data_IF_924272459815
#
_entry.id   IF_924272459815
#
_cell.length_a   1.000
_cell.length_b   1.000
_cell.length_c   1.000
_cell.angle_alpha   90.00
_cell.angle_beta   90.00
_cell.angle_gamma   90.00
#
_symmetry.space_group_name_H-M   'P 1'
#
loop_
_entity.id
_entity.type
_entity.pdbx_description
1 polymer ?
#
# COMPACT_ATOMS: atom_id res chain seq x y z
N UNK A 1 -22.59 1.31 -47.17
CA UNK A 1 -24.08 0.92 -45.70
C UNK A 1 -22.54 0.78 -44.63
N UNK A 2 -22.12 1.68 -44.10
CA UNK A 2 -21.30 1.59 -42.92
C UNK A 2 -22.04 0.87 -41.69
N UNK A 3 -21.52 -0.68 -40.96
CA UNK A 3 -22.61 -0.99 -40.65
C UNK A 3 -21.92 -0.76 -38.53
N UNK A 4 -20.92 0.22 -39.06
CA UNK A 4 -20.46 0.63 -37.45
C UNK A 4 -20.58 1.69 -37.23
N UNK A 5 -21.57 2.75 -37.69
CA UNK A 5 -22.25 4.03 -37.69
C UNK A 5 -23.33 3.97 -36.81
N UNK A 6 -24.07 2.96 -36.36
CA UNK A 6 -24.38 2.52 -35.27
C UNK A 6 -24.18 2.02 -34.00
N UNK A 7 -23.12 1.37 -33.52
CA UNK A 7 -22.71 1.27 -32.74
C UNK A 7 -22.08 2.20 -31.63
N UNK A 8 -22.19 2.24 -30.53
CA UNK A 8 -22.32 3.24 -29.54
C UNK A 8 -21.01 2.47 -29.09
N UNK A 9 -20.62 2.71 -28.59
CA UNK A 9 -19.22 2.74 -27.25
C UNK A 9 -19.29 1.96 -25.99
N UNK A 10 -20.60 2.49 -25.82
CA UNK A 10 -21.21 2.09 -24.20
C UNK A 10 -21.99 0.60 -24.25
N UNK A 11 -22.19 0.50 -26.06
CA UNK A 11 -22.59 -1.17 -26.13
C UNK A 11 -21.67 -2.48 -26.54
N UNK A 12 -20.53 -2.05 -26.42
CA UNK A 12 -19.27 -2.60 -26.88
C UNK A 12 -18.76 -3.10 -25.20
N UNK A 13 -19.11 -2.01 -24.60
CA UNK A 13 -17.78 -1.90 -23.00
C UNK A 13 -18.61 -2.38 -21.90
N UNK A 14 -18.94 -3.32 -21.24
CA UNK A 14 -19.40 -3.86 -20.10
C UNK A 14 -18.93 -2.95 -19.29
N UNK A 15 -19.89 -2.01 -18.74
CA UNK A 15 -19.23 -1.24 -17.57
C UNK A 15 -19.55 -2.56 -16.11
N UNK A 16 -18.60 -2.71 -15.85
CA UNK A 16 -19.09 -3.67 -14.36
C UNK A 16 -19.34 -2.64 -13.29
N UNK A 17 -20.81 -2.66 -12.92
CA UNK A 17 -21.48 -1.38 -11.64
C UNK A 17 -20.15 -1.60 -10.55
N UNK A 18 -20.64 -0.36 -10.45
CA UNK A 18 -19.43 -0.24 -8.97
C UNK A 18 -20.34 -0.45 -7.77
N UNK A 19 -19.59 -0.98 -7.24
CA UNK A 19 -20.04 -1.16 -5.67
C UNK A 19 -19.28 -0.31 -4.70
N UNK A 20 -19.67 0.37 -3.66
CA UNK A 20 -19.14 0.68 -2.57
C UNK A 20 -18.75 -0.58 -1.28
N UNK A 21 -17.69 -0.43 -0.96
CA UNK A 21 -17.35 -1.35 0.45
C UNK A 21 -17.42 -0.54 1.60
N UNK A 22 -18.22 -1.24 2.43
CA UNK A 22 -18.52 -0.36 4.06
C UNK A 22 -17.45 -0.12 4.51
N UNK A 23 -17.19 1.40 5.25
CA UNK A 23 -16.56 1.71 6.18
C UNK A 23 -16.60 1.06 7.40
N UNK A 24 -15.54 0.94 8.06
CA UNK A 24 -15.63 0.43 9.81
C UNK A 24 -15.69 1.79 10.35
N UNK A 25 -16.99 1.88 11.04
CA UNK A 25 -17.72 3.15 11.52
C UNK A 25 -17.42 3.25 13.06
N UNK A 26 -17.52 2.20 13.74
CA UNK A 26 -17.69 1.26 15.11
C UNK A 26 -16.00 1.23 15.79
N UNK A 27 -15.69 2.28 16.48
CA UNK A 27 -13.89 2.11 17.13
C UNK A 27 -14.03 0.72 17.26
N UNK A 28 -14.75 0.02 18.26
CA UNK A 28 -14.68 -1.70 18.67
C UNK A 28 -14.11 -2.41 17.74
N UNK A 29 -14.70 -2.26 16.42
CA UNK A 29 -14.31 -3.06 15.66
C UNK A 29 -13.08 -2.55 14.92
N UNK A 30 -12.59 -1.05 15.06
CA UNK A 30 -11.28 -1.05 14.34
C UNK A 30 -10.49 -1.83 15.24
N UNK A 31 -10.51 -1.54 17.00
CA UNK A 31 -9.44 -2.21 17.67
C UNK A 31 -9.52 -3.32 17.65
N UNK A 32 -10.44 -4.49 17.12
CA UNK A 32 -10.68 -5.65 17.04
C UNK A 32 -9.78 -6.28 15.74
N UNK A 33 -10.20 -5.02 14.64
CA UNK A 33 -9.06 -5.39 13.76
C UNK A 33 -7.76 -5.00 13.93
N UNK A 34 -7.36 -4.06 14.51
CA UNK A 34 -5.62 -3.61 14.92
C UNK A 34 -5.40 -5.04 15.81
N UNK A 35 -5.91 -5.60 16.78
CA UNK A 35 -5.21 -6.88 17.49
C UNK A 35 -5.38 -8.34 16.64
N UNK A 36 -6.31 -8.08 15.81
CA UNK A 36 -6.32 -9.19 14.86
C UNK A 36 -5.03 -9.04 13.64
N UNK A 37 -5.00 -7.75 13.40
CA UNK A 37 -3.22 -7.75 12.63
C UNK A 37 -2.31 -7.85 13.91
N UNK A 38 -1.95 -7.25 15.45
CA UNK A 38 -1.07 -8.03 16.07
C UNK A 38 -0.94 -9.24 16.09
N UNK A 39 -1.81 -9.99 16.69
CA UNK A 39 -1.82 -11.17 17.06
C UNK A 39 -1.99 -12.30 15.69
N UNK A 40 -2.35 -12.28 14.56
CA UNK A 40 -2.26 -13.06 13.63
C UNK A 40 -0.83 -13.72 13.30
N UNK A 41 -0.49 -14.69 13.31
CA UNK A 41 0.44 -15.80 12.75
C UNK A 41 0.66 -15.19 10.98
N UNK A 42 1.69 -14.51 10.82
CA UNK A 42 2.20 -14.24 9.26
C UNK A 42 3.66 -13.43 9.33
N UNK A 43 3.95 -13.44 8.01
CA UNK A 43 5.45 -12.81 7.75
C UNK A 43 5.32 -11.51 8.51
N UNK A 44 6.81 -11.14 9.15
CA UNK A 44 6.92 -9.83 9.55
C UNK A 44 6.53 -8.31 8.59
N UNK A 45 7.29 -9.04 7.45
CA UNK A 45 7.16 -7.81 6.25
C UNK A 45 5.41 -8.00 5.77
N UNK A 46 4.82 -8.73 5.72
CA UNK A 46 2.98 -8.53 5.30
C UNK A 46 2.35 -7.73 7.08
N UNK A 47 3.07 -8.32 7.61
CA UNK A 47 2.21 -7.40 9.13
C UNK A 47 2.59 -6.16 9.05
N UNK A 48 3.70 -5.40 8.76
CA UNK A 48 4.53 -4.14 8.88
C UNK A 48 3.54 -3.59 7.57
N UNK A 49 3.95 -4.05 6.65
CA UNK A 49 3.11 -3.68 5.65
C UNK A 49 1.43 -3.08 5.65
N UNK A 50 0.83 -4.18 6.45
CA UNK A 50 -0.43 -4.00 6.71
C UNK A 50 -1.40 -2.47 7.97
N UNK A 51 0.18 -3.02 9.09
CA UNK A 51 0.06 -2.14 9.98
C UNK A 51 0.24 -0.24 9.05
N UNK A 52 1.77 -0.40 8.70
CA UNK A 52 1.92 0.98 7.60
C UNK A 52 0.47 1.34 6.79
N UNK A 53 0.13 0.28 6.33
CA UNK A 53 -1.48 0.74 4.92
C UNK A 53 -2.49 1.35 5.91
N UNK A 54 -2.96 0.63 7.52
CA UNK A 54 -3.71 1.40 8.01
C UNK A 54 -3.15 2.71 8.62
N UNK A 55 -2.17 2.67 9.19
CA UNK A 55 -1.58 4.06 9.75
C UNK A 55 -1.94 5.34 8.93
N UNK A 56 -1.49 5.01 7.25
CA UNK A 56 -1.00 6.20 6.52
C UNK A 56 -2.28 6.00 5.14
N UNK A 57 -3.22 4.91 5.44
CA UNK A 57 -3.89 4.82 4.44
C UNK A 57 -3.88 5.36 2.95
N UNK A 58 -2.19 4.73 2.71
CA UNK A 58 -1.91 4.98 1.38
C UNK A 58 -2.29 3.52 0.46
N UNK A 59 -1.71 3.61 -1.12
CA UNK A 59 -2.42 2.86 -1.53
C UNK A 59 -1.50 1.36 -1.71
N UNK A 60 -1.91 0.32 -1.97
CA UNK A 60 -1.39 -1.14 -1.87
C UNK A 60 -0.13 -1.15 -2.81
N UNK A 61 0.08 0.22 -3.65
CA UNK A 61 0.82 -0.01 -4.90
C UNK A 61 2.08 0.94 -4.15
N UNK A 62 1.96 2.04 -3.44
CA UNK A 62 3.11 3.18 -2.75
C UNK A 62 3.41 2.16 -1.50
N UNK A 63 2.46 1.11 -0.94
CA UNK A 63 3.04 0.76 0.29
C UNK A 63 4.22 -0.84 -0.25
N UNK A 64 3.84 -1.10 -1.38
CA UNK A 64 4.77 -2.11 -1.81
C UNK A 64 6.04 -1.82 -2.46
N UNK A 65 6.01 -0.58 -2.84
CA UNK A 65 6.87 -0.13 -3.34
C UNK A 65 8.13 1.04 -2.84
N UNK A 66 7.75 0.96 -1.47
CA UNK A 66 8.09 2.05 0.01
C UNK A 66 9.54 1.50 -0.41
N UNK A 67 10.90 2.17 -0.25
CA UNK A 67 11.91 2.30 0.06
C UNK A 67 12.34 3.39 1.14
N UNK A 68 13.35 2.58 2.30
CA UNK A 68 13.85 3.44 3.35
C UNK A 68 14.33 4.69 3.13
N UNK A 69 14.27 5.01 1.53
CA UNK A 69 15.49 5.97 1.45
C UNK A 69 13.91 7.10 1.07
N UNK A 70 12.79 6.54 0.88
CA UNK A 70 11.58 7.17 0.92
C UNK A 70 11.04 7.70 2.32
N UNK A 71 11.75 7.47 3.21
CA UNK A 71 11.71 7.45 5.11
C UNK A 71 12.17 8.19 5.52
N UNK A 72 12.00 9.83 6.20
CA UNK A 72 12.64 10.31 6.95
C UNK A 72 11.97 10.03 8.32
N UNK A 73 12.29 8.82 9.30
CA UNK A 73 12.42 8.47 10.71
C UNK A 73 12.74 9.74 11.69
N UNK A 74 13.27 11.13 10.92
CA UNK A 74 13.85 12.29 12.11
C UNK A 74 12.21 12.71 12.11
N UNK A 75 11.78 13.52 10.79
CA UNK A 75 10.92 14.72 10.67
C UNK A 75 9.98 14.03 10.61
N UNK A 76 9.83 12.63 10.89
CA UNK A 76 8.34 11.75 10.61
C UNK A 76 8.06 11.94 9.08
N UNK A 77 8.45 11.93 8.14
CA UNK A 77 7.60 11.83 7.04
C UNK A 77 8.25 11.26 5.83
N UNK A 78 7.27 10.48 4.78
CA UNK A 78 7.13 9.79 4.16
C UNK A 78 7.27 10.34 2.53
N UNK A 79 8.33 10.72 1.66
CA UNK A 79 8.38 11.10 0.40
C UNK A 79 7.96 10.09 -0.68
N UNK A 80 7.12 10.44 -0.97
CA UNK A 80 6.60 9.09 -2.19
C UNK A 80 6.89 9.80 -3.51
N UNK A 81 7.74 9.32 -4.31
CA UNK A 81 7.93 10.14 -5.72
C UNK A 81 7.01 9.74 -6.90
N UNK A 82 7.51 10.93 -7.70
CA UNK A 82 6.20 10.77 -8.71
C UNK A 82 5.90 9.34 -9.36
N UNK A 83 7.39 8.69 -9.57
CA UNK A 83 7.18 7.04 -10.38
C UNK A 83 6.62 6.29 -9.18
N UNK A 84 6.28 6.62 -8.20
CA UNK A 84 5.32 5.37 -7.38
C UNK A 84 4.38 5.95 -7.21
N UNK A 85 3.72 6.91 -7.83
CA UNK A 85 2.49 7.68 -8.02
C UNK A 85 1.30 7.32 -8.80
N UNK A 86 0.04 6.97 -8.99
CA UNK A 86 -1.01 7.16 -9.78
C UNK A 86 -1.42 8.31 -11.00
N UNK A 87 -0.58 9.21 -9.94
CA UNK A 87 -1.31 10.26 -10.88
C UNK A 87 -0.13 11.35 -11.30
N UNK A 88 1.34 10.28 -11.30
CA UNK A 88 2.23 11.14 -11.65
C UNK A 88 3.14 12.36 -10.74
N UNK A 89 2.35 12.40 -9.65
CA UNK A 89 2.97 13.51 -9.22
C UNK A 89 2.87 13.34 -7.57
N UNK A 90 4.48 13.43 -7.25
CA UNK A 90 5.09 13.49 -6.04
C UNK A 90 4.32 13.51 -4.99
N UNK A 91 4.38 13.04 -3.34
CA UNK A 91 3.40 13.16 -2.55
C UNK A 91 3.97 13.13 -1.20
N UNK A 92 3.91 13.65 -0.21
CA UNK A 92 4.64 13.70 1.25
C UNK A 92 3.64 13.40 2.10
N UNK A 93 3.98 12.40 3.00
CA UNK A 93 2.92 12.48 4.12
C UNK A 93 3.52 12.64 5.16
N UNK A 94 2.68 13.04 6.11
CA UNK A 94 3.43 12.72 7.86
C UNK A 94 3.63 11.23 8.01
N UNK A 95 4.27 10.97 9.02
CA UNK A 95 3.99 9.62 9.93
C UNK A 95 3.65 10.01 11.02
N UNK A 96 2.35 9.48 11.84
CA UNK A 96 2.04 9.34 13.15
C UNK A 96 3.41 8.69 14.45
N UNK A 97 3.43 8.96 15.20
CA UNK A 97 4.26 9.27 16.44
C UNK A 97 4.50 7.33 16.40
N UNK A 98 3.44 6.69 16.52
CA UNK A 98 3.40 5.45 16.06
C UNK A 98 4.07 4.99 15.04
N UNK A 99 3.10 5.37 14.15
CA UNK A 99 3.93 4.68 12.65
C UNK A 99 5.74 4.98 12.65
N UNK A 100 5.84 5.91 13.13
CA UNK A 100 7.37 6.19 13.19
C UNK A 100 8.29 5.57 14.38
N UNK A 101 7.81 4.93 15.48
CA UNK A 101 8.38 4.12 16.08
C UNK A 101 8.34 2.66 15.79
N UNK A 102 7.09 2.01 15.18
CA UNK A 102 7.05 0.96 14.39
C UNK A 102 8.12 0.91 13.16
N UNK A 103 8.50 1.69 12.40
CA UNK A 103 9.91 2.13 11.51
C UNK A 103 10.69 2.03 12.31
N UNK A 104 10.57 2.57 13.03
CA UNK A 104 12.61 1.92 13.94
C UNK A 104 12.56 1.00 14.51
N UNK A 105 11.71 0.30 14.98
CA UNK A 105 11.80 -1.01 15.32
C UNK A 105 12.15 -2.10 14.27
N UNK A 106 11.00 -1.82 13.15
CA UNK A 106 11.19 -2.88 12.28
C UNK A 106 12.69 -2.69 11.04
N UNK A 107 12.95 -1.28 11.18
CA UNK A 107 14.33 -1.02 10.99
C UNK A 107 15.58 -1.83 11.32
N UNK A 108 15.26 -2.51 12.59
CA UNK A 108 16.82 -3.10 13.20
C UNK A 108 16.70 -4.34 12.87
N UNK A 109 15.53 -4.88 12.04
CA UNK A 109 15.40 -6.08 11.44
C UNK A 109 14.90 -6.24 9.94
N UNK A 110 15.11 -5.45 9.15
CA UNK A 110 14.91 -5.27 7.87
C UNK A 110 16.58 -4.94 7.22
N UNK A 111 17.22 -5.53 6.43
CA UNK A 111 18.43 -5.23 5.76
C UNK A 111 18.39 -5.02 4.31
N UNK A 112 17.40 -4.07 3.98
CA UNK A 112 16.86 -4.30 2.27
C UNK A 112 16.61 -3.27 2.12
N UNK A 113 16.74 -2.33 0.96
CA UNK A 113 16.53 -1.03 0.42
C UNK A 113 15.38 -1.00 0.56
N UNK A 114 14.34 -2.12 -0.41
CA UNK A 114 13.05 -1.59 -0.17
C UNK A 114 12.69 -1.92 1.58
N UNK A 115 11.38 -1.27 1.52
CA UNK A 115 10.80 -1.21 2.87
C UNK A 115 10.35 -2.37 3.18
N UNK A 116 9.06 -2.87 2.37
CA UNK A 116 9.35 -4.36 2.72
C UNK A 116 9.60 -5.56 1.10
N UNK A 117 10.56 -6.79 1.57
CA UNK A 117 11.00 -7.45 0.56
C UNK A 117 9.53 -8.17 -0.03
N UNK A 118 10.04 -9.07 -0.86
CA UNK A 118 9.31 -9.91 -1.30
C UNK A 118 9.65 -10.79 -0.63
N UNK A 119 8.79 -12.02 -0.08
CA UNK A 119 9.33 -13.61 0.32
C UNK A 119 9.78 -14.99 -0.59
N UNK A 120 9.18 -14.33 -1.87
CA UNK A 120 9.08 -15.37 -3.49
C UNK A 120 10.36 -14.08 -4.00
N UNK A 121 11.90 -15.10 -3.80
CA UNK A 121 12.76 -14.49 -5.08
C UNK A 121 12.50 -15.02 -6.24
N UNK A 122 11.45 -14.10 -7.30
CA UNK A 122 12.05 -14.72 -8.54
C UNK A 122 12.82 -15.26 -9.12
N UNK A 123 13.04 -16.62 -9.18
CA UNK A 123 14.71 -17.08 -9.95
C UNK A 123 14.58 -16.23 -11.42
N UNK A 124 15.86 -16.06 -11.59
CA UNK A 124 16.23 -15.16 -13.08
C UNK A 124 16.16 -16.29 -13.41
N UNK A 125 15.19 -17.03 -14.63
CA UNK A 125 15.87 -16.99 -15.69
C UNK A 125 17.11 -16.75 -16.16
N UNK A 126 18.16 -17.79 -16.07
CA UNK A 126 19.50 -16.95 -16.66
C UNK A 126 19.01 -17.45 -18.26
N UNK A 127 19.48 -16.40 -18.65
CA UNK A 127 19.54 -16.14 -20.37
C UNK A 127 20.78 -16.93 -21.31
#
# INVERSE_FOLDING_TARGET
NNVMLGIKRKDLVYNKKTRHFATITETSKVKELIENIIYIQCDTNTKMAILLSLLTAQRSFSIRNAAWEDIDLENGLWNIPASKMKMKKAHCIHLSDIAVQLLKEYKQISHHDLLFKSIKQKRKAMD
#
